data_IF_180829544342
#
_entry.id   IF_180829544342
#
_cell.length_a   1.000
_cell.length_b   1.000
_cell.length_c   1.000
_cell.angle_alpha   90.00
_cell.angle_beta   90.00
_cell.angle_gamma   90.00
#
_symmetry.space_group_name_H-M   'P 1'
#
loop_
_entity.id
_entity.type
_entity.pdbx_description
1 polymer ?
#
# COMPACT_ATOMS: atom_id res chain seq x y z
N UNK A 1 8.23 -9.37 20.15
CA UNK A 1 8.30 -10.31 19.05
C UNK A 1 7.69 -10.19 17.75
N UNK A 2 8.67 -10.13 16.44
CA UNK A 2 8.00 -9.55 15.41
C UNK A 2 7.19 -10.77 14.46
N UNK A 3 5.85 -10.55 14.69
CA UNK A 3 4.82 -11.59 13.63
C UNK A 3 5.36 -11.96 12.35
N UNK A 4 5.78 -13.18 12.06
CA UNK A 4 6.56 -13.29 11.34
C UNK A 4 4.65 -13.49 10.39
N UNK A 5 4.38 -12.83 8.68
CA UNK A 5 3.55 -12.94 8.03
C UNK A 5 4.01 -13.90 6.88
N UNK A 6 3.42 -14.28 5.98
CA UNK A 6 3.30 -14.49 4.06
C UNK A 6 2.89 -13.16 3.44
N UNK A 7 3.97 -12.37 3.16
CA UNK A 7 3.51 -11.49 2.50
C UNK A 7 3.09 -11.59 1.03
N UNK A 8 1.69 -11.37 0.37
CA UNK A 8 1.90 -11.09 -0.55
C UNK A 8 2.26 -10.49 -1.96
N UNK A 9 2.35 -9.26 -1.14
CA UNK A 9 3.41 -8.33 -2.06
C UNK A 9 4.43 -9.04 -2.64
N UNK A 10 5.12 -9.37 -1.44
CA UNK A 10 6.70 -9.63 -1.85
C UNK A 10 6.68 -11.24 -2.59
N UNK A 11 5.54 -12.08 -2.19
CA UNK A 11 5.23 -13.90 -2.29
C UNK A 11 6.58 -14.36 -1.73
N UNK A 12 6.87 -13.87 -0.11
CA UNK A 12 7.68 -14.71 0.69
C UNK A 12 7.33 -14.23 2.40
N UNK A 13 7.81 -15.04 3.24
CA UNK A 13 8.24 -14.63 4.60
C UNK A 13 8.36 -13.68 5.13
N UNK A 14 7.77 -12.69 5.99
CA UNK A 14 8.43 -10.84 6.20
C UNK A 14 7.85 -10.87 7.32
N UNK A 15 8.59 -9.37 7.90
CA UNK A 15 8.20 -9.11 9.35
C UNK A 15 6.62 -8.25 9.13
N UNK A 16 5.62 -8.74 9.68
CA UNK A 16 4.17 -8.37 9.33
C UNK A 16 3.89 -6.94 10.30
N UNK A 17 3.01 -6.20 9.88
CA UNK A 17 2.81 -5.02 10.65
C UNK A 17 3.16 -5.25 12.58
N UNK A 18 3.49 -4.30 13.08
CA UNK A 18 3.03 -4.26 14.57
C UNK A 18 1.78 -3.86 14.95
N UNK A 19 0.82 -3.10 14.32
CA UNK A 19 -0.71 -2.88 14.94
C UNK A 19 -1.32 -2.40 13.47
N UNK A 20 -2.59 -3.12 13.88
CA UNK A 20 -3.96 -2.69 12.41
C UNK A 20 -3.71 -1.11 12.24
N UNK A 21 -2.86 -0.29 11.64
CA UNK A 21 -3.35 0.78 11.27
C UNK A 21 -4.41 1.65 10.48
N UNK A 22 -5.51 0.83 10.16
CA UNK A 22 -6.66 1.06 9.60
C UNK A 22 -7.81 0.15 10.25
N UNK A 23 -8.84 0.90 10.78
CA UNK A 23 -10.06 0.26 11.30
C UNK A 23 -10.65 -0.69 10.30
N UNK A 24 -11.10 -1.54 10.36
CA UNK A 24 -12.48 -2.47 10.03
C UNK A 24 -11.55 -3.52 9.22
N UNK A 25 -12.07 -3.95 8.13
CA UNK A 25 -11.91 -5.47 7.55
C UNK A 25 -10.57 -5.09 6.37
N UNK A 26 -10.70 -4.34 6.01
CA UNK A 26 -9.05 -3.37 5.20
C UNK A 26 -8.10 -3.69 5.82
N UNK A 27 -8.31 -2.78 7.38
CA UNK A 27 -7.06 -2.84 8.17
C UNK A 27 -6.65 -4.27 8.32
N UNK A 28 -7.35 -5.44 8.96
CA UNK A 28 -7.48 -6.59 9.21
C UNK A 28 -6.54 -7.43 8.30
N UNK A 29 -7.20 -6.86 6.86
CA UNK A 29 -6.33 -7.62 5.44
C UNK A 29 -4.99 -6.96 5.51
N UNK A 30 -4.50 -5.74 5.53
CA UNK A 30 -3.65 -5.25 5.41
C UNK A 30 -2.56 -5.82 6.82
N UNK A 31 -2.58 -5.63 8.09
CA UNK A 31 -2.35 -6.03 8.87
C UNK A 31 -1.93 -7.88 8.93
N UNK A 32 -2.48 -9.09 8.26
CA UNK A 32 -2.32 -10.68 8.16
C UNK A 32 -1.34 -10.72 6.71
N UNK A 33 -1.63 -10.03 5.87
CA UNK A 33 -1.28 -10.05 4.51
C UNK A 33 0.36 -9.45 3.91
N UNK A 34 0.18 -8.41 4.57
CA UNK A 34 1.37 -7.10 3.76
C UNK A 34 2.33 -6.73 5.21
N UNK A 35 3.53 -7.11 4.64
CA UNK A 35 4.82 -7.04 5.40
C UNK A 35 5.38 -5.33 5.85
N UNK A 36 6.10 -5.09 6.71
CA UNK A 36 6.23 -4.01 6.81
C UNK A 36 7.31 -3.42 5.98
N UNK A 37 7.67 -4.41 5.09
CA UNK A 37 8.41 -3.64 4.04
C UNK A 37 7.82 -2.97 2.60
N UNK A 38 6.81 -4.32 2.41
CA UNK A 38 5.64 -4.02 1.70
C UNK A 38 4.80 -2.83 2.14
N UNK A 39 4.53 -1.93 3.20
CA UNK A 39 3.68 -1.46 3.89
C UNK A 39 4.45 0.17 3.45
N UNK A 40 6.01 0.32 3.63
CA UNK A 40 7.29 1.57 3.81
C UNK A 40 7.05 1.45 2.10
N UNK A 41 7.03 0.73 1.27
CA UNK A 41 6.47 1.00 -0.41
C UNK A 41 5.63 1.36 -0.90
N UNK A 42 4.34 1.11 0.09
CA UNK A 42 3.40 1.72 -0.05
C UNK A 42 2.99 3.15 0.23
N UNK A 43 3.85 3.45 1.47
CA UNK A 43 3.14 4.72 1.87
C UNK A 43 4.58 5.69 1.34
N UNK A 44 5.47 5.51 0.39
CA UNK A 44 5.99 6.38 -0.65
C UNK A 44 5.19 6.50 -1.56
N UNK A 45 5.00 5.87 -2.61
CA UNK A 45 3.95 5.21 -3.09
C UNK A 45 2.57 6.37 -3.35
N UNK A 46 1.77 6.41 -2.03
CA UNK A 46 0.72 7.39 -1.62
C UNK A 46 1.38 8.92 -1.37
N UNK A 47 2.69 9.06 -0.84
CA UNK A 47 3.00 10.39 -0.67
C UNK A 47 3.83 10.50 -2.30
N UNK A 48 3.61 9.70 -3.35
CA UNK A 48 3.91 10.30 -4.73
C UNK A 48 2.67 10.45 -4.82
N UNK A 49 1.91 9.67 -5.04
CA UNK A 49 0.17 10.28 -5.36
C UNK A 49 -1.00 11.15 -5.18
N UNK A 50 -0.38 11.72 -3.70
CA UNK A 50 -0.88 12.96 -2.97
C UNK A 50 -0.17 14.20 -3.66
N UNK A 51 1.12 13.71 -4.00
CA UNK A 51 1.54 15.34 -4.55
C UNK A 51 1.31 15.24 -6.22
N UNK A 52 1.26 14.37 -7.00
CA UNK A 52 1.02 14.14 -8.34
C UNK A 52 -0.89 14.58 -8.59
N UNK A 53 -1.35 13.99 -8.38
CA UNK A 53 -2.63 14.04 -8.00
C UNK A 53 -3.23 15.12 -7.72
N UNK A 54 -2.40 15.90 -6.63
CA UNK A 54 -3.05 17.27 -5.58
C UNK A 54 -4.27 16.13 -4.83
N UNK A 55 -3.94 14.87 -3.97
CA UNK A 55 -5.13 14.68 -3.54
C UNK A 55 -5.24 14.93 -2.21
N UNK A 56 -6.56 15.80 -2.07
CA UNK A 56 -6.87 16.37 -0.48
C UNK A 56 -7.87 15.20 -0.01
N UNK A 57 -6.99 14.79 1.37
CA UNK A 57 -7.24 13.88 2.41
C UNK A 57 -8.91 14.55 3.24
N UNK A 58 -9.12 15.30 2.94
CA UNK A 58 -10.25 15.91 3.24
C UNK A 58 -11.54 15.19 2.67
N UNK A 59 -10.89 15.45 0.98
CA UNK A 59 -12.37 14.79 0.38
C UNK A 59 -12.77 13.38 0.68
N UNK A 60 -13.89 13.07 0.64
CA UNK A 60 -14.36 11.86 0.66
C UNK A 60 -13.99 10.67 -0.92
N UNK A 61 -13.76 11.38 -1.90
CA UNK A 61 -13.49 11.10 -3.27
C UNK A 61 -12.35 10.76 -3.64
N UNK A 62 -11.33 11.21 -2.46
CA UNK A 62 -9.83 11.50 -3.01
C UNK A 62 -9.29 10.05 -2.33
N UNK A 63 -10.22 10.20 -0.90
CA UNK A 63 -9.76 8.98 -0.23
C UNK A 63 -9.47 7.68 -0.40
N UNK A 64 -11.20 7.58 -1.04
CA UNK A 64 -11.76 6.11 -1.99
C UNK A 64 -10.79 5.87 -3.05
N UNK A 65 -10.05 6.56 -3.79
CA UNK A 65 -9.23 6.59 -4.77
C UNK A 65 -7.88 6.26 -4.28
N UNK A 66 -7.57 6.90 -3.10
CA UNK A 66 -6.04 6.32 -2.59
C UNK A 66 -6.32 4.89 -1.77
N UNK A 67 -7.52 4.23 -1.17
CA UNK A 67 -7.80 3.33 -0.90
C UNK A 67 -8.28 2.11 -2.06
N UNK A 68 -8.52 2.59 -3.11
CA UNK A 68 -8.49 1.90 -3.86
C UNK A 68 -7.10 1.41 -4.63
N UNK A 69 -6.23 2.51 -5.43
CA UNK A 69 -4.68 2.25 -5.36
C UNK A 69 -3.95 1.94 -4.25
N UNK A 70 -4.28 1.80 -3.27
CA UNK A 70 -3.92 0.65 -1.73
C UNK A 70 -3.91 -0.75 -2.12
N UNK A 71 -5.14 -0.98 -2.35
CA UNK A 71 -5.62 -2.09 -2.32
C UNK A 71 -5.36 -2.99 -3.85
N UNK A 72 -5.15 -2.29 -4.75
CA UNK A 72 -4.53 -2.47 -6.58
C UNK A 72 -3.25 -3.04 -5.78
N UNK A 73 -2.83 -1.97 -5.38
CA UNK A 73 -1.02 -2.10 -5.37
C UNK A 73 -0.20 -3.15 -4.17
N UNK A 74 -0.99 -3.07 -3.09
CA UNK A 74 -0.55 -4.16 -2.22
C UNK A 74 -1.21 -5.66 -2.42
N UNK A 75 -2.17 -5.61 -2.95
CA UNK A 75 -3.19 -6.75 -3.22
C UNK A 75 -3.13 -7.90 -4.90
N UNK A 76 -3.45 -6.83 -5.96
CA UNK A 76 -3.55 -7.33 -6.77
C UNK A 76 -2.62 -7.53 -7.81
N UNK A 77 -1.46 -7.07 -7.19
CA UNK A 77 0.68 -7.15 -7.51
C UNK A 77 0.41 -6.53 -9.11
N UNK A 78 -1.28 -5.65 -9.05
CA UNK A 78 -1.12 -4.63 -10.76
C UNK A 78 -0.25 -3.96 -10.45
N UNK A 79 0.85 -3.60 -11.14
CA UNK A 79 1.47 -2.48 -11.29
C UNK A 79 0.44 -1.29 -11.07
N UNK A 80 0.49 -0.96 -10.55
CA UNK A 80 -0.63 0.11 -10.22
C UNK A 80 -0.09 1.60 -11.44
N UNK A 81 -0.36 1.48 -12.76
CA UNK A 81 -0.10 2.37 -13.80
C UNK A 81 -0.23 3.96 -13.31
N UNK A 82 0.52 4.19 -12.79
CA UNK A 82 0.79 5.92 -12.50
C UNK A 82 1.18 6.19 -13.92
N UNK A 83 -0.06 6.45 -14.83
CA UNK A 83 0.57 7.39 -15.86
C UNK A 83 1.28 8.62 -15.63
N UNK A 84 2.74 8.38 -15.96
CA UNK A 84 4.09 8.84 -16.24
C UNK A 84 5.46 8.40 -15.43
N UNK A 85 5.39 7.70 -14.76
CA UNK A 85 6.86 6.99 -13.88
C UNK A 85 7.30 5.98 -14.50
N UNK A 86 8.22 6.48 -15.14
CA UNK A 86 9.60 5.60 -16.30
C UNK A 86 10.72 5.21 -15.14
N UNK A 87 10.52 3.99 -14.28
CA UNK A 87 12.01 3.76 -13.81
C UNK A 87 13.28 3.74 -14.56
N UNK A 88 14.12 4.68 -14.15
CA UNK A 88 15.22 4.79 -14.71
C UNK A 88 16.17 3.40 -14.52
N UNK A 89 16.15 3.05 -15.89
CA UNK A 89 17.18 1.53 -16.33
C UNK A 89 18.59 1.99 -16.09
N UNK A 90 18.94 0.78 -15.12
CA UNK A 90 20.56 0.92 -14.67
C UNK A 90 21.75 0.40 -16.14
#
# INVERSE_FOLDING_TARGET
MSRTIFCTFLHRDAEGLDFQLYPGELGKRIYNDISKEAWSQWQTKQTMLINEKKLNMMNVEHRKLLEQEMVQFLFEGKDVHIDGYTPPQH
#
